data_IF_829406145051
#
_entry.id   IF_829406145051
#
_cell.length_a   1.000
_cell.length_b   1.000
_cell.length_c   1.000
_cell.angle_alpha   90.00
_cell.angle_beta   90.00
_cell.angle_gamma   90.00
#
_symmetry.space_group_name_H-M   'P 1'
#
loop_
_entity.id
_entity.type
_entity.pdbx_description
1 polymer ?
#
# COMPACT_ATOMS: atom_id res chain seq x y z
N UNK A 1 -27.80 27.76 -1.33
CA UNK A 1 -27.57 26.38 -1.91
C UNK A 1 -26.79 25.37 -1.08
N UNK A 2 -26.32 24.47 -1.05
CA UNK A 2 -26.05 24.16 -0.11
C UNK A 2 -24.78 23.33 -1.12
N UNK A 3 -24.03 23.62 -1.01
CA UNK A 3 -22.68 23.10 -0.84
C UNK A 3 -22.62 21.65 -1.00
N UNK A 4 -22.15 21.21 -1.91
CA UNK A 4 -22.53 19.46 -1.70
C UNK A 4 -20.83 19.28 -1.78
N UNK A 5 -21.07 18.46 -0.74
CA UNK A 5 -19.81 18.10 -0.21
C UNK A 5 -18.91 17.49 -1.17
N UNK A 6 -17.92 17.78 -1.68
CA UNK A 6 -17.19 17.05 -2.81
C UNK A 6 -17.53 15.41 -2.39
N UNK A 7 -18.10 14.64 -3.11
CA UNK A 7 -17.83 13.08 -2.36
C UNK A 7 -16.53 12.37 -2.10
N UNK A 8 -16.61 11.99 -1.16
CA UNK A 8 -14.96 11.40 -0.73
C UNK A 8 -14.89 10.15 -1.70
N UNK A 9 -13.90 11.20 -2.51
CA UNK A 9 -13.67 9.94 -4.04
C UNK A 9 -12.50 10.20 -3.55
N UNK A 10 -11.88 9.09 -4.26
CA UNK A 10 -10.17 8.80 -4.53
C UNK A 10 -9.72 10.06 -5.81
N UNK A 11 -8.91 10.70 -5.61
CA UNK A 11 -8.95 11.97 -7.07
C UNK A 11 -7.73 10.73 -7.44
N UNK A 12 -8.21 11.19 -8.84
CA UNK A 12 -7.32 10.86 -10.02
C UNK A 12 -5.99 10.67 -9.67
N UNK A 13 -5.32 11.48 -9.79
CA UNK A 13 -3.50 11.68 -9.67
C UNK A 13 -3.31 10.29 -8.27
N UNK A 14 -3.93 10.35 -7.10
CA UNK A 14 -3.92 8.96 -6.38
C UNK A 14 -4.29 8.00 -7.08
N UNK A 15 -5.17 7.80 -7.41
CA UNK A 15 -5.60 6.44 -8.22
C UNK A 15 -4.69 6.11 -9.11
N UNK A 16 -4.02 6.91 -9.95
CA UNK A 16 -2.92 6.48 -10.75
C UNK A 16 -1.80 5.94 -10.49
N UNK A 17 -1.39 6.93 -9.19
CA UNK A 17 -0.37 6.49 -8.57
C UNK A 17 -0.43 5.34 -7.84
N UNK A 18 -1.71 4.75 -7.22
CA UNK A 18 -2.02 3.13 -6.72
C UNK A 18 -1.89 2.08 -7.70
N UNK A 19 -1.98 2.43 -9.09
CA UNK A 19 -2.28 1.36 -9.90
C UNK A 19 -0.74 1.59 -10.75
N UNK A 20 0.26 2.30 -10.22
CA UNK A 20 1.10 2.27 -10.88
C UNK A 20 2.30 1.48 -9.46
N UNK A 21 1.83 1.49 -8.24
CA UNK A 21 2.26 0.82 -7.22
C UNK A 21 2.02 -0.61 -7.33
N UNK A 22 0.94 -1.08 -7.46
CA UNK A 22 0.09 -2.33 -8.10
C UNK A 22 0.76 -3.25 -9.19
N UNK A 23 1.17 -1.98 -9.89
CA UNK A 23 1.27 -3.00 -11.32
C UNK A 23 3.23 -3.45 -10.96
N UNK A 24 4.04 -2.95 -10.18
CA UNK A 24 5.34 -2.75 -10.24
C UNK A 24 5.65 -4.00 -8.77
N UNK A 25 4.31 -3.66 -8.10
CA UNK A 25 4.38 -5.23 -7.44
C UNK A 25 4.29 -6.36 -7.85
N UNK A 26 3.09 -6.24 -8.50
CA UNK A 26 2.54 -7.78 -9.48
C UNK A 26 3.47 -8.28 -10.42
N UNK A 27 4.75 -7.45 -11.22
CA UNK A 27 6.09 -7.67 -11.90
C UNK A 27 6.89 -7.88 -11.03
N UNK A 28 7.09 -7.62 -9.39
CA UNK A 28 8.48 -8.09 -9.36
C UNK A 28 8.44 -9.47 -8.59
N UNK A 29 9.79 -9.51 -8.20
CA UNK A 29 9.84 -11.10 -7.88
C UNK A 29 9.48 -11.72 -6.65
N UNK A 30 8.91 -10.87 -6.08
CA UNK A 30 8.37 -11.10 -4.82
C UNK A 30 7.06 -11.61 -4.91
N UNK A 31 6.37 -11.67 -5.82
CA UNK A 31 4.86 -12.14 -6.41
C UNK A 31 4.68 -13.64 -5.64
N UNK A 32 5.44 -14.16 -6.23
CA UNK A 32 4.93 -15.60 -5.48
C UNK A 32 5.10 -15.70 -3.98
N UNK A 33 5.32 -14.57 -2.92
CA UNK A 33 5.19 -14.30 -1.71
C UNK A 33 4.39 -13.80 -0.99
N UNK A 34 3.64 -13.20 -2.26
CA UNK A 34 2.82 -11.85 -1.48
C UNK A 34 1.47 -12.80 -1.04
N UNK A 35 1.05 -12.27 -0.60
CA UNK A 35 -0.18 -12.46 0.48
C UNK A 35 -1.52 -12.06 0.18
N UNK A 36 -1.05 -10.45 0.44
CA UNK A 36 -1.94 -9.46 0.47
C UNK A 36 -1.12 -8.36 -0.01
N UNK A 37 -1.83 -6.69 -0.38
CA UNK A 37 -1.44 -5.48 -0.23
C UNK A 37 -3.13 -4.83 -0.08
N UNK A 38 -2.23 -4.19 0.85
CA UNK A 38 -3.61 -3.16 1.48
C UNK A 38 -3.48 -1.43 1.86
N UNK A 39 -3.95 -1.72 1.06
CA UNK A 39 -4.36 0.36 0.88
C UNK A 39 -4.97 0.80 2.11
N UNK A 40 -4.45 1.77 3.09
CA UNK A 40 -4.85 2.27 4.33
C UNK A 40 -4.97 3.77 4.30
N UNK A 41 -4.88 4.23 5.51
CA UNK A 41 -4.95 5.81 5.91
C UNK A 41 -5.87 6.52 5.25
N UNK A 42 -5.77 8.06 4.53
CA UNK A 42 -6.72 9.25 3.99
C UNK A 42 -6.62 8.23 2.64
N UNK A 43 -6.29 7.46 2.30
CA UNK A 43 -6.67 7.17 0.82
C UNK A 43 -7.57 6.42 0.66
N UNK A 44 -7.53 5.30 1.80
CA UNK A 44 -8.36 4.25 1.83
C UNK A 44 -9.68 4.72 2.12
N UNK A 45 -9.70 5.86 2.82
CA UNK A 45 -10.79 6.12 3.86
C UNK A 45 -11.61 7.47 3.07
N UNK A 46 -10.70 7.75 1.72
CA UNK A 46 -11.25 8.71 0.65
C UNK A 46 -11.38 10.32 1.07
N UNK A 47 -10.19 10.50 2.06
CA UNK A 47 -9.77 11.44 2.57
C UNK A 47 -9.35 12.25 2.31
N UNK A 48 -7.67 11.60 1.66
CA UNK A 48 -7.24 12.63 0.79
C UNK A 48 -7.14 13.67 0.82
N UNK A 49 -6.19 14.29 0.49
CA UNK A 49 -5.47 15.82 0.43
C UNK A 49 -4.24 15.91 -0.80
N UNK A 50 -4.50 17.07 -1.21
CA UNK A 50 -3.27 16.96 -2.25
C UNK A 50 -1.77 16.62 -1.45
N UNK A 51 -2.07 16.49 -0.94
CA UNK A 51 -0.02 16.27 -0.23
C UNK A 51 -0.16 14.93 0.38
N UNK A 52 -1.45 14.21 0.75
CA UNK A 52 -1.55 13.11 1.30
C UNK A 52 -0.75 12.24 0.22
N UNK A 53 0.15 11.13 1.47
CA UNK A 53 0.96 9.89 0.43
C UNK A 53 -0.31 9.18 0.64
N UNK A 54 0.85 7.74 -0.05
CA UNK A 54 -0.15 6.75 -0.41
C UNK A 54 0.30 5.51 0.24
N UNK A 55 -0.69 5.38 1.61
CA UNK A 55 -0.23 4.05 2.58
C UNK A 55 -0.47 2.12 2.28
N UNK A 56 0.65 1.93 1.80
CA UNK A 56 0.13 0.73 1.43
C UNK A 56 0.74 -0.51 2.42
N UNK A 57 0.33 -1.38 2.93
CA UNK A 57 0.71 -2.49 3.39
C UNK A 57 0.95 -4.11 2.91
N UNK A 58 2.50 -4.47 2.78
CA UNK A 58 2.65 -5.41 1.62
C UNK A 58 2.55 -6.78 2.89
N UNK A 59 2.06 -7.67 2.37
CA UNK A 59 2.23 -8.91 3.22
C UNK A 59 2.69 -9.60 2.97
N UNK A 60 3.72 -10.76 3.32
CA UNK A 60 4.69 -11.86 2.44
C UNK A 60 4.14 -12.93 3.49
N UNK A 61 4.40 -13.82 2.67
CA UNK A 61 4.22 -14.88 3.92
C UNK A 61 5.06 -15.56 4.14
N UNK A 62 5.41 -16.42 5.50
CA UNK A 62 6.73 -16.57 6.14
C UNK A 62 7.55 -17.47 5.29
N UNK A 63 7.24 -18.22 3.96
CA UNK A 63 8.31 -18.85 3.20
C UNK A 63 9.58 -17.57 2.62
N UNK A 64 9.16 -16.53 2.83
CA UNK A 64 9.77 -15.32 2.03
C UNK A 64 11.04 -15.13 3.19
N UNK A 65 11.11 -15.42 4.28
CA UNK A 65 11.89 -15.32 5.60
C UNK A 65 13.31 -16.34 4.98
N UNK A 66 12.91 -17.46 3.71
CA UNK A 66 13.76 -18.58 4.01
C UNK A 66 14.61 -18.16 2.66
N UNK A 67 13.87 -16.85 2.07
CA UNK A 67 14.41 -16.76 0.67
C UNK A 67 15.64 -14.85 0.60
N UNK A 68 16.58 -15.39 1.52
CA UNK A 68 17.78 -14.00 1.78
C UNK A 68 18.11 -14.00 0.38
N UNK A 69 18.00 -14.25 -0.62
CA UNK A 69 18.53 -13.45 -1.93
C UNK A 69 17.32 -12.40 -2.51
N UNK A 70 16.16 -12.28 -1.97
CA UNK A 70 15.27 -11.57 -2.33
C UNK A 70 15.09 -10.49 -1.33
N UNK A 71 15.74 -10.10 -0.08
CA UNK A 71 15.84 -8.79 0.35
C UNK A 71 16.22 -8.17 0.07
N UNK A 72 17.24 -7.71 -1.22
CA UNK A 72 18.03 -6.52 -2.11
C UNK A 72 16.69 -6.03 -2.84
N UNK A 73 15.90 -6.99 -3.43
CA UNK A 73 14.68 -6.83 -4.47
C UNK A 73 13.22 -6.45 -3.51
N UNK A 74 12.97 -6.59 -2.18
CA UNK A 74 12.31 -6.16 -1.35
C UNK A 74 12.66 -4.50 -1.15
N UNK A 75 14.05 -4.06 -1.56
CA UNK A 75 14.55 -3.07 -0.70
C UNK A 75 14.35 -2.17 -1.94
N UNK A 76 14.71 -2.57 -3.09
CA UNK A 76 14.18 -1.96 -4.58
C UNK A 76 12.93 -1.67 -4.86
N UNK A 77 12.43 -2.50 -4.41
CA UNK A 77 10.55 -2.01 -4.41
C UNK A 77 9.94 -1.15 -3.77
N UNK A 78 10.63 -0.95 -2.77
CA UNK A 78 10.24 0.61 -1.80
C UNK A 78 10.15 1.22 -2.88
N UNK A 79 11.36 1.77 -3.61
CA UNK A 79 11.61 3.14 -4.29
C UNK A 79 10.86 3.09 -6.23
N UNK A 80 10.22 1.72 -6.43
CA UNK A 80 9.82 1.37 -7.30
C UNK A 80 8.21 1.49 -7.63
N UNK A 81 7.98 1.44 -6.42
CA UNK A 81 6.66 1.71 -6.08
C UNK A 81 6.24 3.13 -6.56
N UNK A 82 7.12 3.85 -6.20
CA UNK A 82 6.73 5.42 -6.67
C UNK A 82 7.25 5.82 -8.34
N UNK A 83 6.77 7.11 -9.00
CA UNK A 83 6.85 7.45 -10.05
C UNK A 83 8.40 8.33 -9.77
N UNK A 84 8.85 8.45 -10.75
CA UNK A 84 9.95 9.32 -11.41
C UNK A 84 9.31 10.83 -11.00
N UNK A 85 7.85 11.23 -10.97
CA UNK A 85 7.65 12.48 -11.05
C UNK A 85 7.71 13.21 -9.41
N UNK A 86 7.89 14.35 -9.38
CA UNK A 86 8.06 14.92 -8.06
C UNK A 86 6.16 15.52 -7.74
N UNK A 87 6.00 15.49 -8.60
CA UNK A 87 3.98 15.81 -8.36
C UNK A 87 3.59 14.57 -8.01
N UNK A 88 4.01 13.90 -8.19
CA UNK A 88 2.81 12.70 -8.04
C UNK A 88 2.99 12.23 -6.47
N UNK A 89 1.77 11.51 -5.80
CA UNK A 89 2.06 11.25 -4.05
C UNK A 89 3.06 10.60 -4.53
N UNK A 90 3.73 10.33 -2.64
CA UNK A 90 4.54 9.72 -2.63
C UNK A 90 3.94 8.15 -2.08
N UNK A 91 4.60 6.98 -2.42
CA UNK A 91 3.98 5.94 -1.13
C UNK A 91 4.85 5.22 -0.70
N UNK A 92 4.41 5.17 0.86
CA UNK A 92 4.91 4.59 2.11
C UNK A 92 4.57 2.90 1.67
N UNK A 93 5.95 2.36 1.49
CA UNK A 93 5.47 0.79 1.45
C UNK A 93 6.11 0.23 2.63
N UNK A 94 4.79 -0.44 3.57
CA UNK A 94 5.33 -1.10 4.93
C UNK A 94 5.00 -2.58 4.68
N UNK A 95 6.12 -2.94 5.34
CA UNK A 95 5.73 -4.32 5.22
C UNK A 95 5.76 -5.36 6.51
N UNK A 96 5.13 -6.33 6.33
CA UNK A 96 5.09 -7.70 7.26
C UNK A 96 5.30 -9.10 6.68
N UNK A 97 5.43 -9.60 7.02
CA UNK A 97 5.55 -11.53 6.95
C UNK A 97 4.87 -12.24 8.04
N UNK A 98 3.90 -12.67 7.40
CA UNK A 98 3.21 -13.49 8.34
C UNK A 98 2.00 -13.21 8.30
N UNK A 99 0.96 -13.25 9.76
CA UNK A 99 -0.38 -13.14 10.13
C UNK A 99 -0.68 -12.78 11.33
N UNK A 100 0.59 -12.48 12.08
CA UNK A 100 0.13 -11.38 13.22
C UNK A 100 -0.36 -10.18 13.04
N UNK A 101 -0.20 -9.49 12.22
CA UNK A 101 -0.63 -8.17 11.70
C UNK A 101 -2.24 -8.04 12.19
N UNK A 102 -2.96 -9.55 11.51
CA UNK A 102 -4.59 -9.27 11.79
C UNK A 102 -5.19 -9.59 13.14
N UNK A 103 -3.84 -9.59 14.15
CA UNK A 103 -4.84 -9.46 15.22
C UNK A 103 -3.73 -8.88 16.47
N UNK A 104 -2.58 -8.69 15.57
CA UNK A 104 -1.93 -7.89 16.82
C UNK A 104 -2.68 -6.64 17.66
N UNK A 105 -2.69 -6.56 18.77
CA UNK A 105 -3.59 -4.84 18.85
C UNK A 105 -2.55 -3.63 19.28
N UNK A 106 -1.86 -3.30 18.78
CA UNK A 106 -1.09 -1.86 18.22
C UNK A 106 -2.03 -0.92 17.12
N UNK A 107 -2.47 -0.27 17.87
CA UNK A 107 -3.15 0.87 17.24
C UNK A 107 -2.89 1.05 15.83
N UNK A 108 -1.87 0.87 15.44
CA UNK A 108 -1.55 0.91 14.07
C UNK A 108 -1.98 -0.06 12.73
N UNK A 109 -1.99 -1.85 13.53
CA UNK A 109 -2.52 -2.48 13.17
C UNK A 109 -3.91 -2.37 13.19
N UNK A 110 -4.63 -2.10 14.76
CA UNK A 110 -5.86 -1.62 13.85
C UNK A 110 -6.49 -1.04 13.19
N UNK A 111 -5.85 0.34 12.77
CA UNK A 111 -6.08 1.23 12.04
C UNK A 111 -6.41 0.41 10.81
N UNK A 112 -5.28 0.06 10.27
CA UNK A 112 -5.10 -0.90 9.06
C UNK A 112 -6.67 -1.92 9.02
N UNK A 113 -6.72 -2.68 10.14
CA UNK A 113 -7.70 -3.85 9.84
C UNK A 113 -9.07 -3.07 9.91
N UNK A 114 -9.34 -1.53 10.30
CA UNK A 114 -10.81 -1.01 10.48
C UNK A 114 -10.54 -0.50 9.05
N UNK A 115 -9.77 0.23 8.64
CA UNK A 115 -10.43 1.09 7.13
C UNK A 115 -9.15 0.66 6.03
N UNK A 116 -8.43 -0.75 5.92
CA UNK A 116 -7.76 -1.47 5.17
C UNK A 116 -8.57 -1.52 3.89
N UNK A 117 -7.97 -1.46 2.82
CA UNK A 117 -8.42 -2.61 1.38
C UNK A 117 -7.88 -3.38 0.94
N UNK A 118 -8.31 -4.53 0.63
CA UNK A 118 -7.25 -5.49 -0.29
C UNK A 118 -7.13 -5.00 -1.72
N UNK A 119 -6.17 -4.87 -2.18
CA UNK A 119 -5.80 -4.60 -3.79
C UNK A 119 -5.54 -5.72 -4.08
N UNK A 120 -4.85 -7.09 -3.40
CA UNK A 120 -4.07 -8.00 -3.88
C UNK A 120 -5.72 -9.47 -4.53
N UNK A 121 -5.87 -9.56 -5.53
CA UNK A 121 -6.52 -10.68 -6.16
C UNK A 121 -6.05 -11.24 -6.98
#
# INVERSE_FOLDING_TARGET
>A
MKIRKTANVLSQRHSNAIQYAVKNIKNSELQPYITDLILYGSCARKEQKYSSDIDLLLVLSEDFQKRKELRLSLRKLKSQVMTDDVEDPEVDLKIVVGRDWETNPMQYYRNIRKDGISLWH
#
